data_IF_250018517981
#
_entry.id   IF_250018517981
#
_cell.length_a   1.000
_cell.length_b   1.000
_cell.length_c   1.000
_cell.angle_alpha   90.00
_cell.angle_beta   90.00
_cell.angle_gamma   90.00
#
_symmetry.space_group_name_H-M   'P 1'
#
loop_
_entity.id
_entity.type
_entity.pdbx_description
1 polymer ?
#
# COMPACT_ATOMS: atom_id res chain seq x y z
N UNK A 1 5.81 10.74 2.49
CA UNK A 1 3.82 10.81 2.59
C UNK A 1 3.68 11.47 3.47
N UNK A 2 2.87 11.34 3.30
CA UNK A 2 1.67 12.71 3.85
C UNK A 2 0.34 12.44 4.02
N UNK A 3 0.34 10.83 3.78
CA UNK A 3 -1.27 10.36 3.88
C UNK A 3 -1.27 9.20 4.08
N UNK A 4 -1.44 8.89 5.50
CA UNK A 4 -1.16 7.34 6.10
C UNK A 4 -2.42 6.38 5.31
N UNK A 5 -3.44 7.27 4.84
CA UNK A 5 -4.73 6.01 4.26
C UNK A 5 -3.59 5.79 3.16
N UNK A 6 -2.95 6.71 1.77
CA UNK A 6 -2.85 6.25 0.85
C UNK A 6 -1.66 5.44 1.00
N UNK A 7 -0.71 5.42 2.32
CA UNK A 7 0.64 4.33 2.83
C UNK A 7 -0.10 3.15 3.09
N UNK A 8 -1.19 3.38 3.71
CA UNK A 8 -1.76 2.01 3.97
C UNK A 8 -2.45 1.16 3.30
N UNK A 9 -3.10 1.57 2.01
CA UNK A 9 -3.81 1.19 0.93
C UNK A 9 -2.72 0.34 0.10
N UNK A 10 -1.59 1.13 -0.02
CA UNK A 10 -0.64 1.12 -0.86
C UNK A 10 -0.13 -0.19 -0.51
N UNK A 11 0.25 -0.53 0.81
CA UNK A 11 1.02 -1.75 1.30
C UNK A 11 0.25 -2.44 1.68
N UNK A 12 -1.07 -2.81 1.72
CA UNK A 12 -2.19 -3.22 1.67
C UNK A 12 -2.33 -4.19 0.44
N UNK A 13 -2.50 -3.31 -1.06
CA UNK A 13 -2.13 -3.98 -2.20
C UNK A 13 -0.69 -4.45 -3.06
N UNK A 14 0.10 -3.98 -2.25
CA UNK A 14 1.65 -5.23 -2.56
C UNK A 14 1.58 -6.37 -1.77
N UNK A 15 0.57 -6.48 -0.66
CA UNK A 15 0.73 -7.56 0.23
C UNK A 15 -0.30 -8.82 -0.64
N UNK A 16 -1.53 -8.29 -0.63
CA UNK A 16 -2.94 -9.15 -1.35
C UNK A 16 -2.20 -9.22 -2.89
N UNK A 17 -1.67 -8.57 -3.91
CA UNK A 17 -1.77 -8.52 -5.06
C UNK A 17 -0.39 -8.18 -5.48
N UNK A 18 0.17 -8.76 -4.98
CA UNK A 18 2.11 -8.20 -5.51
C UNK A 18 2.43 -8.54 -6.74
N UNK A 19 1.50 -9.16 -8.12
CA UNK A 19 1.94 -9.74 -9.54
C UNK A 19 1.61 -7.94 -10.11
N UNK A 20 0.57 -6.99 -9.55
CA UNK A 20 -0.06 -5.54 -10.32
C UNK A 20 1.41 -5.05 -10.80
N UNK A 21 1.29 -4.25 -11.95
CA UNK A 21 2.01 -3.48 -12.96
C UNK A 21 1.87 -1.77 -12.10
N UNK A 22 2.97 -1.39 -12.41
CA UNK A 22 2.68 -0.09 -11.63
C UNK A 22 1.70 0.78 -12.35
N UNK A 23 0.95 0.87 -13.45
CA UNK A 23 0.03 1.25 -13.99
C UNK A 23 -1.22 0.65 -13.43
N UNK A 24 -1.80 -0.18 -12.99
CA UNK A 24 -2.43 -0.92 -12.31
C UNK A 24 -2.96 -0.81 -11.06
N UNK A 25 -1.50 -0.59 -10.06
CA UNK A 25 -1.70 0.16 -9.19
C UNK A 25 -1.95 1.32 -8.94
N UNK A 26 -1.20 2.12 -9.20
CA UNK A 26 -1.66 3.33 -9.98
C UNK A 26 -3.73 4.07 -9.99
N UNK A 27 -4.12 2.57 -11.06
CA UNK A 27 -5.25 2.81 -11.37
C UNK A 27 -5.87 2.81 -10.31
N UNK A 28 -5.89 1.66 -9.75
CA UNK A 28 -6.70 0.92 -8.53
C UNK A 28 -6.66 1.91 -7.29
N UNK A 29 -5.60 2.42 -6.85
CA UNK A 29 -5.48 3.30 -6.00
C UNK A 29 -6.11 4.82 -5.77
N UNK A 30 -6.35 5.45 -7.20
CA UNK A 30 -6.61 6.21 -8.01
C UNK A 30 -5.32 7.47 -7.96
N UNK A 31 -4.14 6.96 -8.06
CA UNK A 31 -2.70 7.37 -7.80
C UNK A 31 -2.32 8.01 -9.29
N UNK A 32 -1.96 9.06 -9.64
CA UNK A 32 -1.12 9.30 -10.62
C UNK A 32 0.44 8.56 -10.62
N UNK A 33 0.72 8.44 -11.93
CA UNK A 33 2.03 7.59 -12.02
C UNK A 33 3.29 8.28 -11.13
N UNK A 34 3.21 9.66 -10.87
CA UNK A 34 4.20 10.23 -10.30
C UNK A 34 3.77 10.32 -8.59
N UNK A 35 2.74 10.41 -8.70
CA UNK A 35 2.52 9.74 -7.03
C UNK A 35 2.89 8.37 -6.76
N UNK A 36 2.73 7.72 -7.37
CA UNK A 36 2.43 6.04 -6.98
C UNK A 36 4.25 6.15 -7.28
N UNK A 37 5.20 6.44 -8.00
CA UNK A 37 6.13 6.89 -7.99
C UNK A 37 7.16 6.84 -6.53
N UNK A 38 6.60 8.45 -6.26
CA UNK A 38 7.21 8.76 -5.14
C UNK A 38 6.93 8.18 -3.90
N UNK A 39 5.73 7.32 -3.65
CA UNK A 39 5.15 6.66 -2.49
C UNK A 39 6.09 5.36 -2.81
N UNK A 40 6.18 4.76 -3.91
CA UNK A 40 7.34 3.69 -3.81
C UNK A 40 8.62 4.05 -3.45
N UNK A 41 9.07 4.92 -4.14
CA UNK A 41 10.45 5.55 -3.86
C UNK A 41 10.38 5.99 -2.01
N UNK A 42 9.71 6.24 -1.53
CA UNK A 42 9.69 6.58 -0.11
C UNK A 42 9.77 5.77 0.87
N UNK A 43 8.92 4.57 0.60
CA UNK A 43 8.71 2.79 1.12
C UNK A 43 10.02 2.77 1.16
N UNK A 44 10.59 2.81 0.15
CA UNK A 44 11.97 1.38 -0.24
C UNK A 44 13.13 2.44 0.82
N UNK A 45 12.98 3.59 0.74
CA UNK A 45 14.02 4.22 1.78
C UNK A 45 13.87 4.15 2.72
N UNK A 46 12.48 3.39 3.37
CA UNK A 46 12.50 3.90 4.60
C UNK A 46 12.47 2.10 5.16
N UNK A 47 13.07 1.68 4.11
CA UNK A 47 13.19 0.05 4.23
C UNK A 47 11.85 -0.68 4.46
N UNK A 48 10.79 -0.61 4.17
CA UNK A 48 9.55 -1.03 4.55
C UNK A 48 9.17 -1.76 3.39
N UNK A 49 9.23 -1.98 2.08
CA UNK A 49 9.65 -2.16 0.69
C UNK A 49 10.97 -2.74 0.12
N UNK A 50 11.25 -4.39 -0.29
CA UNK A 50 12.26 -4.05 -1.32
C UNK A 50 11.73 -4.36 -2.70
N UNK A 51 12.61 -3.53 -3.67
CA UNK A 51 11.89 -3.86 -5.61
C UNK A 51 12.40 -5.02 -6.06
N UNK A 52 12.04 -6.01 -6.57
CA UNK A 52 12.76 -6.90 -6.86
C UNK A 52 11.72 -7.07 -8.61
N UNK A 53 13.28 -7.17 -9.23
CA UNK A 53 13.32 -6.87 -10.77
C UNK A 53 12.81 -8.56 -11.52
N UNK A 54 12.29 -8.50 -12.19
CA UNK A 54 11.84 -9.98 -13.05
C UNK A 54 12.16 -9.72 -14.37
N UNK A 55 13.32 -10.01 -14.95
CA UNK A 55 13.58 -9.88 -16.02
C UNK A 55 13.95 -11.39 -16.67
N UNK A 56 13.07 -11.95 -17.60
CA UNK A 56 13.38 -13.15 -18.64
C UNK A 56 14.55 -12.89 -19.19
N UNK A 57 15.84 -13.45 -19.18
CA UNK A 57 17.01 -13.26 -20.26
C UNK A 57 15.93 -12.75 -21.66
N UNK A 58 14.65 -13.74 -22.02
CA UNK A 58 14.71 -13.82 -23.11
C UNK A 58 13.25 -13.20 -23.84
N UNK A 59 12.99 -12.46 -22.94
CA UNK A 59 11.70 -11.76 -23.48
C UNK A 59 11.42 -10.19 -22.61
N UNK A 60 11.62 -9.01 -23.32
CA UNK A 60 11.67 -7.80 -22.33
C UNK A 60 10.68 -7.93 -22.06
N UNK A 61 9.46 -8.45 -23.27
CA UNK A 61 7.89 -8.19 -22.61
C UNK A 61 7.63 -8.34 -21.21
N UNK A 62 8.18 -9.40 -20.91
CA UNK A 62 7.67 -10.09 -19.93
C UNK A 62 8.68 -9.53 -18.44
N UNK A 63 9.18 -7.82 -18.44
CA UNK A 63 10.16 -7.15 -17.61
C UNK A 63 8.74 -6.26 -16.75
N UNK A 64 9.02 -7.07 -15.66
CA UNK A 64 7.92 -6.50 -14.63
C UNK A 64 8.97 -6.05 -13.11
N UNK A 65 8.76 -5.33 -12.46
CA UNK A 65 9.10 -4.95 -10.97
C UNK A 65 7.71 -6.08 -10.13
N UNK A 66 8.44 -5.89 -8.87
CA UNK A 66 7.75 -6.79 -8.27
C UNK A 66 8.17 -6.17 -7.01
N UNK A 67 7.22 -5.68 -6.13
CA UNK A 67 7.28 -4.84 -4.40
C UNK A 67 6.94 -5.91 -3.65
N UNK A 68 7.85 -6.02 -2.60
CA UNK A 68 7.70 -7.23 -1.44
C UNK A 68 7.82 -6.32 -0.22
N UNK A 69 7.22 -6.54 0.65
CA UNK A 69 7.06 -5.85 1.90
C UNK A 69 8.55 -6.69 2.84
N UNK A 70 9.25 -5.66 3.64
CA UNK A 70 10.29 -6.41 3.90
C UNK A 70 9.22 -6.60 5.82
N UNK A 71 10.09 -7.19 6.47
CA UNK A 71 9.53 -7.85 8.02
C UNK A 71 8.88 -6.14 8.44
N UNK A 72 9.68 -4.86 8.43
CA UNK A 72 9.18 -4.02 9.02
C UNK A 72 8.10 -3.48 8.23
N UNK A 73 7.75 -3.54 7.08
CA UNK A 73 7.27 -3.16 6.39
C UNK A 73 5.43 -3.94 6.53
N UNK A 74 6.13 -5.66 7.02
CA UNK A 74 4.68 -5.97 7.48
C UNK A 74 4.59 -5.48 8.73
N UNK A 75 5.01 -5.33 9.88
CA UNK A 75 4.85 -4.50 11.13
C UNK A 75 4.20 -3.57 10.92
N UNK A 76 5.03 -2.41 10.17
CA UNK A 76 4.37 -1.38 9.81
C UNK A 76 2.83 -1.20 9.53
N UNK A 77 2.51 -2.07 8.31
CA UNK A 77 0.82 -2.15 7.75
C UNK A 77 -0.12 -2.75 9.04
N UNK A 78 0.53 -4.06 9.86
CA UNK A 78 -0.11 -3.95 10.93
C UNK A 78 -0.55 -3.11 11.73
N UNK A 79 0.46 -2.26 12.55
CA UNK A 79 0.18 -1.81 13.34
C UNK A 79 -0.95 -0.09 12.28
N UNK A 80 -0.52 0.09 11.13
CA UNK A 80 -1.47 1.08 10.31
C UNK A 80 -3.30 -0.10 10.42
N UNK A 81 -2.94 -1.18 10.32
CA UNK A 81 -4.50 -1.67 10.60
C UNK A 81 -5.13 -1.27 11.15
N UNK A 82 -4.32 -1.87 12.66
CA UNK A 82 -5.30 -1.60 14.20
C UNK A 82 -5.43 -0.20 14.36
N UNK A 83 -4.94 0.68 14.07
CA UNK A 83 -4.80 2.04 13.90
C UNK A 83 -5.77 2.30 13.23
N UNK A 84 -6.23 1.66 12.30
CA UNK A 84 -7.75 2.12 11.24
C UNK A 84 -8.93 1.39 11.72
N UNK A 85 -8.60 0.26 12.33
CA UNK A 85 -9.25 -0.54 13.08
C UNK A 85 -10.44 0.24 14.18
N UNK A 86 -9.19 0.78 15.36
CA UNK A 86 -9.40 1.66 15.94
C UNK A 86 -10.29 2.71 15.87
N UNK A 87 -9.99 3.08 14.72
CA UNK A 87 -10.75 4.82 14.31
C UNK A 87 -12.35 4.21 13.83
N UNK A 88 -12.32 3.49 12.80
CA UNK A 88 -13.85 2.94 12.60
C UNK A 88 -14.51 2.15 13.74
N UNK A 89 -14.08 1.49 14.64
CA UNK A 89 -14.76 1.50 15.92
C UNK A 89 -15.47 2.71 16.21
N UNK A 90 -14.42 4.07 16.99
CA UNK A 90 -14.72 4.59 17.40
C UNK A 90 -15.93 5.71 16.63
N UNK A 91 -16.02 5.68 14.87
CA UNK A 91 -16.96 6.49 14.25
C UNK A 91 -18.16 5.33 14.31
N UNK A 92 -17.80 4.22 14.26
CA UNK A 92 -19.14 3.69 14.61
C UNK A 92 -20.41 3.49 15.75
N UNK A 93 -19.25 3.72 16.78
CA UNK A 93 -19.85 3.90 17.99
C UNK A 93 -20.54 5.23 18.43
N UNK A 94 -19.88 6.07 17.67
CA UNK A 94 -20.33 7.91 17.91
C UNK A 94 -21.95 7.88 16.58
N UNK A 95 -21.53 7.30 15.68
CA UNK A 95 -22.84 6.99 15.11
C UNK A 95 -24.10 6.29 15.75
N UNK A 96 -23.61 5.04 16.50
CA UNK A 96 -25.06 4.49 17.23
C UNK A 96 -25.32 5.26 18.18
N UNK A 97 -24.69 6.26 18.93
CA UNK A 97 -24.79 7.13 19.46
C UNK A 97 -25.85 8.36 19.58
N UNK A 98 -25.67 8.89 18.17
CA UNK A 98 -26.36 9.95 17.33
C UNK A 98 -27.94 9.22 17.39
N UNK A 99 -27.80 7.86 16.52
CA UNK A 99 -29.04 6.99 16.59
C UNK A 99 -29.91 7.19 17.83
N UNK A 100 -29.69 7.36 18.86
CA UNK A 100 -30.40 6.91 20.07
C UNK A 100 -30.98 8.20 20.45
N UNK A 101 -30.52 9.55 19.81
CA UNK A 101 -31.42 10.80 19.78
C UNK A 101 -32.65 11.05 19.37
#
# INVERSE_FOLDING_TARGET
>A
MRNKTDLFNLLRKMTFEPNLSQRQLAKDLGFSLGKLNYCIKALNRKGLIKIKNFNKKEDRLNYFRRYVLTQKGIDHRINLTIDFMKRKIAEYDQLKKEMKK
#
